data_IF_290695071785
#
_entry.id   IF_290695071785
#
_cell.length_a   1.000
_cell.length_b   1.000
_cell.length_c   1.000
_cell.angle_alpha   90.00
_cell.angle_beta   90.00
_cell.angle_gamma   90.00
#
_symmetry.space_group_name_H-M   'P 1'
#
loop_
_entity.id
_entity.type
_entity.pdbx_description
1 polymer ?
#
# COMPACT_ATOMS: atom_id res chain seq x y z
N UNK A 1 13.43 -5.95 19.70
CA UNK A 1 13.67 -6.26 20.40
C UNK A 1 14.42 -7.67 20.29
N UNK A 2 15.54 -8.51 21.43
CA UNK A 2 15.78 -9.63 21.38
C UNK A 2 14.80 -10.88 21.15
N UNK A 3 14.85 -11.96 20.34
CA UNK A 3 14.46 -13.09 20.80
C UNK A 3 14.20 -13.48 22.16
N UNK A 4 13.13 -13.65 22.53
CA UNK A 4 13.53 -15.10 24.25
C UNK A 4 14.24 -16.13 24.19
N UNK A 5 15.44 -16.26 24.82
CA UNK A 5 16.91 -17.44 24.90
C UNK A 5 15.28 -18.64 25.28
N UNK A 6 15.58 -19.83 24.55
CA UNK A 6 15.13 -20.87 25.20
C UNK A 6 15.77 -21.41 26.69
N UNK A 7 15.21 -21.41 27.64
CA UNK A 7 15.46 -21.96 28.92
C UNK A 7 16.24 -23.04 28.87
N UNK A 8 17.33 -23.04 29.32
CA UNK A 8 18.45 -24.49 29.36
C UNK A 8 18.44 -25.62 30.66
N UNK A 9 17.83 -26.84 29.98
CA UNK A 9 17.43 -28.12 30.43
C UNK A 9 18.52 -29.01 30.55
N UNK A 10 18.04 -29.89 31.70
CA UNK A 10 18.93 -31.26 31.94
C UNK A 10 17.89 -32.39 31.69
N UNK A 11 17.83 -33.30 31.26
CA UNK A 11 18.92 -33.47 29.68
C UNK A 11 18.61 -32.05 28.80
N UNK A 12 20.13 -31.71 27.82
CA UNK A 12 19.69 -30.79 26.58
C UNK A 12 18.69 -30.60 25.72
N UNK A 13 18.45 -29.63 25.49
CA UNK A 13 17.03 -29.59 23.84
C UNK A 13 17.88 -30.84 22.90
N UNK A 14 16.54 -31.47 22.58
CA UNK A 14 16.96 -32.22 21.10
C UNK A 14 17.69 -31.20 19.99
N UNK A 15 18.77 -32.19 19.01
CA UNK A 15 19.40 -31.29 18.28
C UNK A 15 17.71 -30.86 17.41
N UNK A 16 17.01 -31.23 16.61
CA UNK A 16 16.37 -30.39 16.31
C UNK A 16 15.31 -29.36 16.96
N UNK A 17 15.28 -29.56 17.63
CA UNK A 17 14.63 -28.54 18.69
C UNK A 17 15.82 -27.06 18.75
N UNK A 18 17.21 -27.20 18.85
CA UNK A 18 18.27 -26.27 18.83
C UNK A 18 18.20 -25.51 17.47
N UNK A 19 18.13 -26.79 16.34
CA UNK A 19 18.74 -26.03 14.79
C UNK A 19 17.82 -25.51 14.98
N UNK A 20 15.88 -25.58 15.02
CA UNK A 20 15.04 -24.94 14.77
C UNK A 20 14.95 -23.23 15.45
N UNK A 21 15.55 -23.45 16.97
CA UNK A 21 16.10 -22.03 17.53
C UNK A 21 16.69 -21.00 16.62
N UNK A 22 18.00 -21.50 16.54
CA UNK A 22 18.79 -21.24 15.87
C UNK A 22 18.42 -20.46 14.08
N UNK A 23 17.94 -21.19 13.50
CA UNK A 23 16.63 -20.72 11.77
C UNK A 23 16.01 -19.65 12.62
N UNK A 24 15.42 -19.68 13.46
CA UNK A 24 14.32 -18.62 14.12
C UNK A 24 15.29 -17.55 14.25
N UNK A 25 16.37 -17.83 14.74
CA UNK A 25 17.15 -16.26 15.57
C UNK A 25 18.15 -15.65 14.95
N UNK A 26 18.66 -16.42 13.66
CA UNK A 26 19.05 -15.98 12.16
C UNK A 26 17.99 -15.56 11.56
N UNK A 27 16.82 -16.03 11.38
CA UNK A 27 15.96 -15.28 10.55
C UNK A 27 15.25 -13.78 10.91
N UNK A 28 15.28 -13.52 12.34
CA UNK A 28 15.07 -12.31 12.78
C UNK A 28 15.75 -11.25 12.88
N UNK A 29 17.16 -11.91 13.38
CA UNK A 29 18.33 -11.07 13.16
C UNK A 29 18.77 -10.19 11.96
N UNK A 30 18.69 -11.52 10.57
CA UNK A 30 18.76 -10.99 9.49
C UNK A 30 17.41 -9.80 9.00
N UNK A 31 16.20 -9.96 9.39
CA UNK A 31 15.32 -9.65 9.33
C UNK A 31 15.09 -7.92 9.93
N UNK A 32 15.84 -7.91 10.67
CA UNK A 32 15.60 -6.55 12.18
C UNK A 32 17.14 -5.78 11.25
N UNK A 33 18.18 -6.61 10.67
CA UNK A 33 18.78 -5.82 10.37
C UNK A 33 19.15 -5.16 9.37
N UNK A 34 17.84 -5.73 8.69
CA UNK A 34 17.12 -5.19 7.38
C UNK A 34 16.47 -4.17 7.51
N UNK A 35 15.59 -3.99 8.56
CA UNK A 35 14.98 -2.33 9.13
C UNK A 35 16.13 -1.50 9.73
N UNK A 36 17.07 -1.63 10.30
CA UNK A 36 17.78 -1.16 11.17
C UNK A 36 18.75 -0.03 10.31
N UNK A 37 19.53 -1.11 8.74
CA UNK A 37 20.26 -0.44 7.62
C UNK A 37 19.57 0.72 7.01
N UNK A 38 18.46 1.39 7.01
CA UNK A 38 17.82 2.20 6.62
C UNK A 38 17.37 1.90 4.79
N UNK A 39 18.22 0.90 4.39
CA UNK A 39 18.14 0.81 3.14
C UNK A 39 16.74 -0.09 2.62
N UNK A 40 15.96 0.38 2.44
CA UNK A 40 13.98 0.14 2.40
C UNK A 40 14.07 -0.31 1.05
N UNK A 41 14.70 -1.64 0.47
CA UNK A 41 14.45 -1.69 -0.86
C UNK A 41 12.37 -2.84 -0.55
N UNK A 42 11.64 -2.18 -1.66
CA UNK A 42 10.78 -2.36 -1.92
C UNK A 42 10.63 -4.30 -1.67
N UNK A 43 11.49 -4.81 -3.00
CA UNK A 43 11.35 -6.36 -2.95
C UNK A 43 12.10 -6.54 -1.73
N UNK A 44 13.26 -6.24 -1.08
CA UNK A 44 13.82 -7.05 -0.53
C UNK A 44 12.77 -6.88 0.87
N UNK A 45 11.90 -6.22 0.85
CA UNK A 45 10.87 -5.85 2.31
C UNK A 45 10.06 -7.41 2.24
N UNK A 46 9.52 -7.19 0.69
CA UNK A 46 8.45 -8.17 0.52
C UNK A 46 8.95 -9.36 0.55
N UNK A 47 10.21 -9.61 0.09
CA UNK A 47 10.78 -11.12 0.11
C UNK A 47 11.23 -11.58 1.63
N UNK A 48 11.49 -10.32 2.89
CA UNK A 48 11.73 -10.75 4.45
C UNK A 48 10.18 -11.03 5.01
N UNK A 49 9.46 -10.74 4.33
CA UNK A 49 7.72 -10.84 5.07
C UNK A 49 7.47 -12.17 4.18
N UNK A 50 7.19 -12.44 3.15
CA UNK A 50 7.51 -13.69 2.49
C UNK A 50 8.29 -14.99 3.42
N UNK A 51 9.24 -14.69 3.77
CA UNK A 51 10.16 -15.18 4.42
C UNK A 51 9.89 -15.59 5.34
N UNK A 52 9.19 -14.60 6.53
CA UNK A 52 8.61 -15.18 7.60
C UNK A 52 7.25 -15.29 7.88
N UNK A 53 6.16 -15.82 6.36
CA UNK A 53 5.02 -16.63 6.44
C UNK A 53 5.59 -18.26 6.26
N UNK A 54 6.14 -18.02 5.26
CA UNK A 54 6.52 -19.53 4.24
C UNK A 54 7.94 -20.50 5.51
N UNK A 55 8.54 -19.88 6.00
CA UNK A 55 9.63 -20.45 6.69
C UNK A 55 9.31 -20.43 8.33
N UNK A 56 9.37 -18.97 8.99
CA UNK A 56 8.79 -18.77 10.85
C UNK A 56 7.62 -20.18 10.61
N UNK A 57 6.57 -19.35 10.32
CA UNK A 57 5.53 -20.32 10.82
C UNK A 57 5.23 -21.25 10.82
N UNK A 58 5.63 -21.79 10.22
CA UNK A 58 5.34 -23.50 9.65
C UNK A 58 6.32 -23.81 10.84
N UNK A 59 7.87 -23.36 10.90
CA UNK A 59 8.57 -23.38 11.69
C UNK A 59 8.07 -23.70 13.62
N UNK A 60 7.34 -23.20 13.70
CA UNK A 60 6.89 -22.94 14.94
C UNK A 60 5.43 -23.51 15.34
N UNK A 61 4.80 -23.59 14.23
CA UNK A 61 3.39 -24.93 14.34
C UNK A 61 4.09 -25.98 14.41
N UNK A 62 5.46 -26.38 13.68
CA UNK A 62 6.04 -27.62 13.83
C UNK A 62 6.57 -27.64 15.49
N UNK A 63 7.09 -26.80 16.00
CA UNK A 63 7.50 -26.86 17.61
C UNK A 63 6.44 -27.23 18.22
N UNK A 64 5.15 -26.41 17.55
CA UNK A 64 4.37 -26.61 18.95
C UNK A 64 3.39 -27.81 18.77
N UNK A 65 3.40 -28.15 17.44
CA UNK A 65 2.48 -29.76 17.53
C UNK A 65 3.84 -31.25 18.18
N UNK A 66 4.99 -30.92 17.94
CA UNK A 66 5.74 -31.69 19.29
C UNK A 66 4.96 -32.19 20.89
N UNK A 67 4.19 -32.45 21.11
CA UNK A 67 3.71 -32.56 21.99
C UNK A 67 4.42 -33.74 23.27
N UNK A 68 5.77 -34.27 23.07
CA UNK A 68 6.62 -34.75 23.40
C UNK A 68 7.22 -34.06 24.87
N UNK A 69 8.15 -35.17 25.41
CA UNK A 69 8.72 -35.18 26.85
C UNK A 69 10.13 -33.93 26.64
N UNK A 70 9.97 -33.92 25.36
CA UNK A 70 10.89 -32.47 25.09
C UNK A 70 10.77 -31.46 24.17
N UNK A 71 8.78 -31.24 24.29
CA UNK A 71 8.39 -30.32 23.98
C UNK A 71 8.47 -29.08 24.73
N UNK A 72 8.58 -27.64 23.57
CA UNK A 72 9.20 -26.51 23.48
C UNK A 72 7.97 -25.97 24.54
N UNK A 73 8.55 -25.16 25.91
CA UNK A 73 7.23 -24.39 26.88
C UNK A 73 6.47 -23.54 25.28
N UNK A 74 5.12 -23.74 25.62
CA UNK A 74 4.10 -23.12 24.85
C UNK A 74 4.02 -21.49 25.31
N UNK A 75 4.76 -21.04 26.46
CA UNK A 75 4.57 -19.53 26.90
C UNK A 75 5.65 -19.45 25.87
N UNK A 76 7.05 -19.65 25.71
CA UNK A 76 8.30 -19.64 24.74
C UNK A 76 8.03 -19.38 23.86
N UNK A 77 7.25 -20.26 23.00
CA UNK A 77 6.89 -20.29 21.67
C UNK A 77 6.32 -19.08 21.17
N UNK A 78 4.97 -18.91 21.84
CA UNK A 78 4.19 -17.50 22.36
C UNK A 78 5.19 -16.23 21.94
N UNK A 79 6.01 -16.08 23.02
CA UNK A 79 6.71 -15.03 22.82
C UNK A 79 7.42 -14.79 22.06
N UNK A 80 7.95 -15.87 21.03
CA UNK A 80 8.44 -15.82 20.02
C UNK A 80 7.67 -15.43 18.85
N UNK A 81 6.70 -16.21 18.56
CA UNK A 81 5.65 -15.33 17.31
C UNK A 81 5.07 -14.86 17.64
N UNK A 82 4.87 -13.66 18.79
CA UNK A 82 5.07 -12.59 19.55
C UNK A 82 5.89 -11.34 18.47
N UNK A 83 7.23 -11.55 18.79
CA UNK A 83 8.07 -11.08 18.38
C UNK A 83 7.95 -10.84 16.86
N UNK A 84 7.94 -12.13 16.38
CA UNK A 84 7.44 -11.94 14.85
C UNK A 84 6.86 -11.41 14.06
N UNK A 85 5.10 -11.67 14.30
CA UNK A 85 4.20 -10.41 14.92
C UNK A 85 4.80 -8.71 14.39
N UNK A 86 5.17 -8.71 15.41
CA UNK A 86 5.68 -7.28 15.67
C UNK A 86 6.72 -7.07 14.74
N UNK A 87 7.60 -7.67 14.43
CA UNK A 87 8.61 -7.66 13.17
C UNK A 87 7.94 -7.48 11.94
N UNK A 88 6.86 -7.99 11.48
CA UNK A 88 5.82 -8.41 10.29
C UNK A 88 5.48 -7.11 10.06
N UNK A 89 4.63 -6.47 11.14
CA UNK A 89 3.69 -5.51 11.39
C UNK A 89 5.38 -4.15 11.18
N UNK A 90 6.37 -4.59 11.34
CA UNK A 90 7.12 -3.02 10.84
C UNK A 90 7.63 -2.87 9.49
N UNK A 91 7.73 -4.62 8.81
CA UNK A 91 8.20 -4.38 7.84
C UNK A 91 7.12 -4.39 6.72
N UNK A 92 6.12 -4.26 7.07
CA UNK A 92 4.56 -3.98 6.42
C UNK A 92 4.50 -2.52 6.54
N UNK A 93 4.45 -1.75 7.71
CA UNK A 93 4.66 -0.37 7.53
C UNK A 93 5.35 0.71 7.20
N UNK A 94 6.57 -0.27 7.42
CA UNK A 94 8.23 0.41 6.27
C UNK A 94 7.58 0.33 4.74
N UNK A 95 7.09 -0.64 4.54
CA UNK A 95 7.01 -0.96 2.94
C UNK A 95 5.51 -0.04 2.48
N UNK A 96 4.67 0.53 3.70
CA UNK A 96 3.51 1.41 3.18
C UNK A 96 4.54 2.84 2.61
N UNK A 97 5.48 2.91 3.71
CA UNK A 97 6.05 4.65 3.86
C UNK A 97 6.83 4.38 2.88
N UNK A 98 7.57 3.30 2.13
CA UNK A 98 8.16 3.44 1.36
C UNK A 98 7.40 3.77 0.12
N UNK A 99 6.76 2.78 0.17
CA UNK A 99 5.52 3.13 -1.42
C UNK A 99 4.67 4.61 -1.32
N UNK A 100 5.21 5.43 -0.03
CA UNK A 100 3.78 7.15 -0.05
C UNK A 100 2.54 6.76 -0.38
N UNK A 101 2.22 5.67 0.75
CA UNK A 101 0.67 5.24 0.76
C UNK A 101 0.45 5.75 2.20
N UNK A 102 1.51 6.16 3.18
CA UNK A 102 1.39 6.71 4.68
C UNK A 102 0.57 8.59 4.45
N UNK A 103 -0.41 8.61 3.38
CA UNK A 103 -1.78 9.31 3.70
C UNK A 103 -2.55 9.44 2.93
N UNK A 104 -3.43 8.57 2.58
CA UNK A 104 -4.84 9.28 2.03
C UNK A 104 -6.30 7.90 2.11
N UNK A 105 -6.99 7.85 2.88
CA UNK A 105 -7.87 7.09 2.78
C UNK A 105 -8.99 7.45 1.38
N UNK A 106 -8.35 7.53 0.19
CA UNK A 106 -8.69 7.55 -1.27
C UNK A 106 -9.25 6.27 -1.57
N UNK A 107 -10.19 5.39 -1.21
CA UNK A 107 -10.84 4.40 -2.74
C UNK A 107 -10.15 4.93 -3.55
N UNK A 108 -9.38 4.70 -4.42
CA UNK A 108 -9.20 4.51 -5.91
C UNK A 108 -10.21 3.78 -6.60
N UNK A 109 -11.86 4.24 -6.48
CA UNK A 109 -12.98 3.22 -7.27
C UNK A 109 -12.10 2.95 -8.71
N UNK A 110 -12.30 1.54 -8.77
CA UNK A 110 -11.75 0.84 -9.94
C UNK A 110 -12.03 1.73 -11.22
N UNK A 111 -11.87 2.33 -11.86
CA UNK A 111 -12.19 3.22 -13.10
C UNK A 111 -13.58 2.69 -14.11
N UNK A 112 -12.91 0.87 -14.57
CA UNK A 112 -13.22 0.73 -15.57
C UNK A 112 -13.73 -0.60 -15.36
N UNK A 113 -15.20 -0.85 -15.69
CA UNK A 113 -15.43 -1.98 -15.93
C UNK A 113 -15.61 -2.90 -17.52
N UNK A 114 -15.07 -4.21 -17.56
CA UNK A 114 -15.08 -4.67 -18.72
C UNK A 114 -16.14 -5.07 -19.12
N UNK A 115 -16.79 -4.76 -20.19
CA UNK A 115 -17.91 -5.30 -20.18
C UNK A 115 -17.87 -5.96 -21.84
N UNK A 116 -18.54 -7.53 -22.13
CA UNK A 116 -18.81 -8.44 -22.45
C UNK A 116 -19.77 -8.17 -23.17
N UNK A 117 -20.00 -7.21 -24.53
CA UNK A 117 -21.07 -7.22 -25.41
C UNK A 117 -21.58 -8.01 -26.24
N UNK A 118 -20.88 -9.57 -26.43
CA UNK A 118 -21.21 -10.82 -26.73
C UNK A 118 -20.76 -10.65 -28.64
N UNK A 119 -20.44 -9.50 -29.19
CA UNK A 119 -19.50 -9.36 -30.25
C UNK A 119 -18.67 -9.91 -30.47
N UNK A 120 -17.86 -10.20 -31.44
CA UNK A 120 -16.56 -10.68 -31.63
C UNK A 120 -15.31 -9.78 -31.85
N UNK A 121 -15.01 -9.18 -30.84
CA UNK A 121 -14.01 -8.04 -30.86
C UNK A 121 -13.29 -7.55 -29.37
N UNK A 122 -12.44 -6.98 -29.53
CA UNK A 122 -12.07 -6.61 -28.09
C UNK A 122 -12.82 -5.92 -27.20
N UNK A 123 -12.77 -6.58 -26.16
CA UNK A 123 -13.63 -6.32 -25.30
C UNK A 123 -13.86 -4.44 -24.80
N UNK A 124 -14.77 -3.79 -24.56
CA UNK A 124 -14.84 -2.61 -24.34
C UNK A 124 -15.06 -1.99 -22.62
N UNK A 125 -14.07 -0.65 -22.98
CA UNK A 125 -13.37 -0.66 -21.71
C UNK A 125 -14.37 1.04 -21.51
N UNK A 126 -15.31 0.49 -20.68
CA UNK A 126 -16.44 1.68 -20.44
C UNK A 126 -15.92 2.71 -18.56
N UNK A 127 -15.62 3.35 -18.50
CA UNK A 127 -15.00 4.44 -17.79
C UNK A 127 -16.26 4.68 -17.05
N UNK A 128 -16.25 4.90 -15.54
CA UNK A 128 -17.61 5.52 -14.82
C UNK A 128 -17.86 6.91 -15.35
N UNK A 129 -19.04 7.25 -15.49
CA UNK A 129 -19.38 8.90 -15.64
C UNK A 129 -19.04 9.68 -14.61
N UNK A 130 -19.09 9.36 -13.40
CA UNK A 130 -18.98 9.95 -12.46
C UNK A 130 -17.71 10.40 -12.35
N UNK A 131 -16.78 9.56 -12.65
CA UNK A 131 -15.50 9.92 -12.46
C UNK A 131 -14.73 10.72 -13.30
N UNK A 132 -15.22 10.36 -14.61
CA UNK A 132 -15.11 11.91 -15.53
C UNK A 132 -15.76 13.17 -15.64
N UNK A 133 -16.78 13.30 -15.13
CA UNK A 133 -17.17 14.75 -14.32
C UNK A 133 -15.79 15.09 -13.05
N UNK A 134 -16.01 14.39 -12.09
CA UNK A 134 -14.92 14.77 -10.75
C UNK A 134 -13.65 14.72 -11.70
N UNK A 135 -13.09 14.43 -12.38
CA UNK A 135 -11.64 14.33 -12.84
C UNK A 135 -11.57 15.46 -13.69
N UNK A 136 -12.81 16.17 -14.30
CA UNK A 136 -12.93 17.40 -15.75
C UNK A 136 -13.45 18.65 -14.50
N UNK A 137 -13.43 18.38 -13.21
CA UNK A 137 -14.16 19.39 -12.30
C UNK A 137 -13.20 21.02 -12.61
N UNK A 138 -13.13 22.26 -13.09
CA UNK A 138 -11.91 23.05 -12.97
C UNK A 138 -10.98 23.21 -11.73
N UNK A 139 -11.66 22.98 -10.57
CA UNK A 139 -11.17 23.18 -9.36
C UNK A 139 -9.67 22.41 -9.41
N UNK A 140 -10.18 20.93 -9.77
CA UNK A 140 -8.76 19.98 -10.13
C UNK A 140 -7.51 20.04 -11.11
N UNK A 141 -7.84 21.16 -12.30
CA UNK A 141 -6.68 21.56 -12.93
C UNK A 141 -5.94 19.81 -14.15
N UNK A 142 -7.06 18.95 -13.80
CA UNK A 142 -6.62 17.69 -14.55
C UNK A 142 -6.56 18.00 -15.71
N UNK A 143 -5.08 17.21 -16.54
CA UNK A 143 -5.26 17.78 -18.24
C UNK A 143 -5.63 16.44 -19.12
N UNK A 144 -6.30 16.41 -20.03
CA UNK A 144 -6.82 15.31 -20.38
C UNK A 144 -5.91 14.29 -21.11
N UNK A 145 -4.83 14.51 -21.21
CA UNK A 145 -3.57 13.62 -20.97
C UNK A 145 -3.05 13.07 -20.01
N UNK A 146 -3.05 13.38 -18.84
CA UNK A 146 -2.55 13.09 -17.52
C UNK A 146 -4.45 12.08 -16.95
N UNK A 147 -5.28 12.44 -17.74
CA UNK A 147 -6.38 11.49 -17.06
C UNK A 147 -6.50 10.08 -18.10
N UNK A 148 -6.08 10.63 -19.21
CA UNK A 148 -5.84 9.34 -20.08
C UNK A 148 -5.05 8.62 -19.67
N UNK A 149 -4.28 8.43 -19.54
CA UNK A 149 -2.63 8.10 -18.58
C UNK A 149 -2.82 7.48 -17.45
N UNK A 150 -3.67 7.92 -16.72
CA UNK A 150 -4.11 7.23 -15.30
C UNK A 150 -5.14 5.53 -15.65
N UNK A 151 -6.32 6.11 -16.70
CA UNK A 151 -7.23 5.43 -16.86
C UNK A 151 -6.83 4.53 -17.82
N UNK A 152 -5.70 4.02 -18.51
CA UNK A 152 -4.97 3.74 -19.39
C UNK A 152 -5.79 3.12 -21.05
N UNK A 153 -6.39 4.62 -21.15
CA UNK A 153 -7.16 4.74 -22.71
C UNK A 153 -6.47 5.64 -23.37
N UNK A 154 -6.52 5.80 -24.44
CA UNK A 154 -5.96 6.17 -25.15
C UNK A 154 -7.01 8.02 -25.40
N UNK A 155 -6.10 9.09 -25.75
CA UNK A 155 -6.79 10.40 -25.73
C UNK A 155 -8.13 10.62 -26.70
N UNK A 156 -8.03 9.78 -27.91
CA UNK A 156 -9.59 10.03 -28.82
C UNK A 156 -10.39 9.13 -27.76
N UNK A 157 -10.27 8.01 -27.42
CA UNK A 157 -11.45 7.28 -26.70
C UNK A 157 -12.01 8.36 -25.25
N UNK A 158 -10.77 8.42 -24.57
CA UNK A 158 -11.36 10.06 -23.16
C UNK A 158 -12.13 10.54 -24.39
N UNK A 159 -11.91 11.87 -25.41
CA UNK A 159 -12.74 12.43 -25.72
C UNK A 159 -14.12 12.46 -26.46
N UNK A 160 -13.88 11.29 -26.85
CA UNK A 160 -15.35 10.36 -27.49
C UNK A 160 -16.40 10.14 -25.87
N UNK A 161 -15.11 9.84 -24.98
CA UNK A 161 -16.39 9.36 -23.41
C UNK A 161 -16.71 10.25 -23.02
N UNK A 162 -16.25 11.99 -23.41
CA UNK A 162 -16.41 12.67 -22.29
C UNK A 162 -17.64 14.03 -23.32
N UNK A 163 -17.55 13.91 -24.57
CA UNK A 163 -18.49 13.88 -25.36
C UNK A 163 -19.88 13.33 -25.44
N UNK A 164 -19.65 11.89 -25.25
CA UNK A 164 -21.07 11.14 -24.55
C UNK A 164 -21.47 10.94 -23.18
N UNK A 165 -20.55 11.92 -22.35
CA UNK A 165 -21.58 12.02 -21.09
C UNK A 165 -21.74 13.41 -20.46
N UNK A 166 -21.61 14.50 -21.81
CA UNK A 166 -22.24 15.61 -22.03
C UNK A 166 -20.87 16.71 -20.81
N UNK A 167 -19.42 15.95 -21.04
CA UNK A 167 -19.10 16.99 -19.99
C UNK A 167 -17.97 18.30 -20.45
N UNK A 168 -18.92 18.96 -20.53
CA UNK A 168 -18.12 19.96 -20.86
C UNK A 168 -16.59 20.28 -20.44
N UNK A 169 -15.39 20.87 -21.40
CA UNK A 169 -14.42 21.02 -21.03
C UNK A 169 -13.73 22.45 -21.29
N UNK A 170 -14.52 23.20 -21.56
CA UNK A 170 -14.33 24.54 -22.04
C UNK A 170 -13.87 25.16 -20.66
N UNK A 171 -12.36 25.51 -20.69
CA UNK A 171 -12.06 26.60 -19.43
C UNK A 171 -13.25 27.63 -19.59
N UNK A 172 -13.90 28.11 -19.07
CA UNK A 172 -14.65 29.57 -18.66
C UNK A 172 -13.82 30.20 -19.88
N UNK A 173 -13.82 31.26 -20.69
CA UNK A 173 -13.38 32.95 -20.91
C UNK A 173 -13.48 33.48 -19.78
N UNK A 174 -12.77 33.67 -18.76
CA UNK A 174 -12.80 34.42 -18.27
C UNK A 174 -12.05 35.85 -19.30
N UNK A 175 -13.31 37.24 -19.13
CA UNK A 175 -12.73 38.22 -19.30
C UNK A 175 -11.66 38.63 -18.89
N UNK A 176 -10.69 40.11 -19.69
CA UNK A 176 -9.88 40.84 -18.60
C UNK A 176 -11.21 41.64 -17.66
N UNK A 177 -12.21 42.01 -18.02
CA UNK A 177 -13.08 42.78 -17.46
C UNK A 177 -13.31 41.98 -15.82
N UNK A 178 -13.42 40.41 -16.31
CA UNK A 178 -14.01 39.74 -14.79
C UNK A 178 -12.29 39.29 -14.38
N UNK A 179 -11.41 39.51 -14.23
CA UNK A 179 -10.06 39.71 -13.61
C UNK A 179 -9.70 41.12 -13.30
N UNK A 180 -10.12 42.46 -13.43
CA UNK A 180 -10.33 43.30 -12.85
C UNK A 180 -11.38 43.30 -11.60
N UNK A 181 -12.38 42.99 -12.02
CA UNK A 181 -13.21 42.83 -10.87
C UNK A 181 -12.87 42.00 -9.46
N UNK A 182 -12.37 40.87 -9.73
CA UNK A 182 -11.52 40.01 -8.88
C UNK A 182 -10.11 40.70 -8.01
N UNK A 183 -9.36 40.98 -8.80
CA UNK A 183 -8.17 41.66 -8.05
C UNK A 183 -8.86 43.36 -7.54
N UNK A 184 -9.75 43.37 -7.86
CA UNK A 184 -10.75 44.97 -6.93
C UNK A 184 -11.35 44.22 -5.66
N UNK A 185 -11.68 43.01 -5.52
CA UNK A 185 -12.51 42.52 -4.14
C UNK A 185 -11.04 42.02 -3.42
N UNK A 186 -9.70 41.54 -3.92
CA UNK A 186 -8.82 41.68 -2.88
C UNK A 186 -7.93 42.67 -1.94
N UNK A 187 -8.51 43.61 -2.97
CA UNK A 187 -7.58 44.83 -3.00
C UNK A 187 -8.44 45.76 -2.10
N UNK A 188 -9.60 45.59 -1.78
CA UNK A 188 -10.79 46.24 -0.53
C UNK A 188 -11.03 45.48 0.71
N UNK A 189 -10.72 44.53 1.10
CA UNK A 189 -10.87 43.62 1.85
C UNK A 189 -9.57 43.94 2.93
N UNK A 190 -8.61 44.15 2.68
CA UNK A 190 -7.70 44.91 3.78
C UNK A 190 -7.39 46.22 4.99
N UNK A 191 -8.57 46.35 4.68
CA UNK A 191 -8.74 48.21 5.33
C UNK A 191 -9.43 47.80 6.56
N UNK A 192 -10.03 46.78 7.20
CA UNK A 192 -10.60 46.88 8.55
C UNK A 192 -9.73 46.35 9.72
N UNK A 193 -8.56 46.17 10.36
CA UNK A 193 -8.18 46.21 11.78
C UNK A 193 -7.77 47.75 12.52
N UNK A 194 -8.35 48.51 12.85
CA UNK A 194 -7.96 49.28 14.24
C UNK A 194 -8.89 49.15 15.09
#
# INVERSE_FOLDING_TARGET
>A
MPLPSLLPRDPPWPSSVSESCQILNDLYESSNNMLESGNHNRHRLQHHVSMLFNDVYPLIIALDMDRGADSVPSLWLLQVAQCFVELTEQLIDTDKETTGEGSSNVQVPVPIAVEHTGQRGRPHKMVDPEILRAAMDPEKGLSKQALAKSLGIDQKTLRKRLRENDVDTGFSNITNADLDVMIKDECCTGSTSG
#
